data_IF_696793006117
#
_entry.id   IF_696793006117
#
_cell.length_a   1.000
_cell.length_b   1.000
_cell.length_c   1.000
_cell.angle_alpha   90.00
_cell.angle_beta   90.00
_cell.angle_gamma   90.00
#
_symmetry.space_group_name_H-M   'P 1'
#
loop_
_entity.id
_entity.type
_entity.pdbx_description
1 polymer ?
#
# COMPACT_ATOMS: atom_id res chain seq x y z
N UNK A 1 -2.46 -15.72 16.41
CA UNK A 1 -2.78 -15.76 15.34
C UNK A 1 -3.69 -14.43 14.98
N UNK A 2 -3.62 -13.12 15.60
CA UNK A 2 -4.72 -12.35 15.32
C UNK A 2 -4.80 -11.31 14.44
N UNK A 3 -5.25 -11.53 13.14
CA UNK A 3 -5.51 -10.56 12.42
C UNK A 3 -6.16 -9.42 12.63
N UNK A 4 -5.86 -8.04 12.37
CA UNK A 4 -6.73 -7.18 13.26
C UNK A 4 -7.48 -7.00 11.80
N UNK A 5 -8.97 -6.48 11.96
CA UNK A 5 -9.80 -5.90 11.98
C UNK A 5 -9.92 -5.31 10.23
N UNK A 6 -10.54 -6.31 9.75
CA UNK A 6 -11.54 -6.20 8.70
C UNK A 6 -12.56 -4.87 8.90
N UNK A 7 -12.79 -3.79 9.08
CA UNK A 7 -13.51 -2.73 9.38
C UNK A 7 -14.31 -2.79 8.55
N UNK A 8 -15.36 -3.50 7.95
CA UNK A 8 -16.90 -2.88 7.16
C UNK A 8 -17.74 -2.05 8.08
N UNK A 9 -17.56 -1.04 7.07
CA UNK A 9 -19.06 -0.23 6.64
C UNK A 9 -18.47 1.43 6.37
N UNK A 10 -18.53 1.88 5.09
CA UNK A 10 -19.24 2.84 4.54
C UNK A 10 -19.51 2.52 3.46
N UNK A 11 -20.51 2.54 2.84
CA UNK A 11 -21.12 2.47 1.31
C UNK A 11 -20.91 4.03 0.47
N UNK A 12 -19.57 3.92 -0.30
CA UNK A 12 -20.00 4.57 -1.85
C UNK A 12 -19.88 3.72 -2.73
N UNK A 13 -20.85 3.67 -3.71
CA UNK A 13 -20.94 2.80 -5.08
C UNK A 13 -20.60 3.57 -6.22
N UNK A 14 -19.57 3.21 -6.66
CA UNK A 14 -20.31 3.05 -8.31
C UNK A 14 -19.17 1.79 -9.06
N UNK A 15 -19.86 1.12 -9.43
CA UNK A 15 -19.50 -0.16 -10.07
C UNK A 15 -19.15 0.09 -11.75
N UNK A 16 -18.26 0.05 -12.16
CA UNK A 16 -17.40 -0.38 -13.08
C UNK A 16 -17.18 -2.31 -13.11
N UNK A 17 -18.26 -2.43 -14.50
CA UNK A 17 -18.31 -3.70 -14.52
C UNK A 17 -17.15 -4.67 -14.82
N UNK A 18 -16.98 -5.37 -13.85
CA UNK A 18 -15.78 -6.60 -14.21
C UNK A 18 -16.08 -7.67 -13.42
N UNK A 19 -16.97 -8.40 -13.55
CA UNK A 19 -17.49 -9.79 -12.94
C UNK A 19 -15.97 -11.20 -13.33
N UNK A 20 -15.17 -10.94 -12.03
CA UNK A 20 -14.28 -11.28 -11.99
C UNK A 20 -14.79 -12.64 -11.96
N UNK A 21 -14.22 -13.36 -13.54
CA UNK A 21 -14.41 -15.01 -12.91
C UNK A 21 -13.54 -15.76 -11.81
N UNK A 22 -13.91 -16.93 -11.05
CA UNK A 22 -13.00 -17.49 -9.93
C UNK A 22 -11.33 -17.49 -10.14
N UNK A 23 -10.65 -16.40 -10.31
CA UNK A 23 -9.12 -16.72 -10.29
C UNK A 23 -8.56 -17.42 -8.77
N UNK A 24 -8.20 -18.44 -9.29
CA UNK A 24 -6.90 -18.89 -8.13
C UNK A 24 -6.50 -18.03 -7.17
N UNK A 25 -7.48 -18.10 -5.82
CA UNK A 25 -6.92 -17.10 -4.73
C UNK A 25 -5.52 -16.76 -4.69
N UNK A 26 -4.54 -18.08 -4.88
CA UNK A 26 -2.86 -18.45 -4.65
C UNK A 26 -2.06 -17.55 -5.33
N UNK A 27 -2.85 -17.22 -6.76
CA UNK A 27 -1.95 -16.49 -7.75
C UNK A 27 -2.83 -14.97 -8.37
N UNK A 28 -3.37 -14.41 -6.98
CA UNK A 28 -3.53 -13.23 -7.14
C UNK A 28 -2.57 -11.95 -6.71
N UNK A 29 -1.70 -11.42 -7.54
CA UNK A 29 -1.32 -9.98 -6.99
C UNK A 29 -1.90 -8.69 -5.86
N UNK A 30 -1.40 -8.97 -4.88
CA UNK A 30 -1.86 -8.07 -3.85
C UNK A 30 -1.28 -6.90 -4.37
N UNK A 31 -2.26 -5.87 -4.77
CA UNK A 31 -1.93 -4.29 -5.06
C UNK A 31 -1.72 -3.27 -4.21
N UNK A 32 -2.56 -2.35 -3.91
CA UNK A 32 -3.04 -1.91 -2.30
C UNK A 32 -3.31 -1.98 -1.39
N UNK A 33 -2.58 -1.53 -0.47
CA UNK A 33 -3.70 -2.29 1.03
C UNK A 33 -3.43 -1.39 1.86
N UNK A 34 -3.01 0.12 1.64
CA UNK A 34 -3.49 1.45 2.27
C UNK A 34 -2.85 2.41 1.55
N UNK A 35 -4.06 3.37 0.94
CA UNK A 35 -4.25 4.74 0.72
C UNK A 35 -4.00 5.84 1.64
N UNK A 36 -3.32 7.01 1.46
CA UNK A 36 -3.27 8.41 2.17
C UNK A 36 -3.32 9.44 0.70
N UNK A 37 -3.93 10.13 1.08
CA UNK A 37 -4.05 11.83 0.22
C UNK A 37 -4.03 12.55 0.57
N UNK A 38 -2.96 13.36 -0.22
CA UNK A 38 -2.78 15.11 0.17
C UNK A 38 -3.40 15.63 -0.77
N UNK A 39 -2.65 17.06 -0.59
CA UNK A 39 -3.75 17.83 -1.63
C UNK A 39 -3.03 17.64 -2.89
N UNK A 40 -1.54 17.37 -3.04
CA UNK A 40 -1.23 17.21 -4.44
C UNK A 40 -1.42 16.21 -4.92
N UNK A 41 -1.45 14.81 -4.47
CA UNK A 41 -1.30 13.74 -5.09
C UNK A 41 -2.21 12.30 -4.25
N UNK A 42 -2.59 11.23 -4.71
CA UNK A 42 -2.58 9.92 -4.00
C UNK A 42 -1.85 8.97 -4.03
N UNK A 43 -1.63 8.34 -2.85
CA UNK A 43 -0.16 7.29 -2.92
C UNK A 43 -1.00 6.25 -2.14
N UNK A 44 -0.33 5.28 -2.62
CA UNK A 44 -0.85 4.06 -2.03
C UNK A 44 0.32 2.70 -1.61
N UNK A 45 0.43 2.14 -0.60
CA UNK A 45 0.94 1.15 -0.58
C UNK A 45 0.61 -0.04 -0.91
N UNK A 46 1.99 -0.54 -1.87
CA UNK A 46 1.03 -2.00 -2.47
C UNK A 46 1.86 -2.68 -2.49
N UNK A 47 1.67 -4.15 -2.04
CA UNK A 47 2.24 -5.43 -1.71
C UNK A 47 3.15 -5.79 -2.70
N UNK A 48 2.28 -5.63 -3.85
CA UNK A 48 2.98 -6.46 -5.12
C UNK A 48 3.76 -7.61 -5.10
N UNK A 49 2.78 -8.49 -4.67
CA UNK A 49 2.89 -9.68 -4.49
C UNK A 49 2.06 -10.87 -4.24
N UNK A 50 2.40 -12.24 -4.42
CA UNK A 50 0.98 -13.06 -4.34
C UNK A 50 1.26 -13.39 -2.59
N UNK A 51 0.14 -14.58 -2.06
CA UNK A 51 0.62 -14.57 -0.87
C UNK A 51 1.73 -15.89 -0.52
N UNK A 52 2.15 -16.00 -1.63
CA UNK A 52 3.33 -16.95 -0.99
C UNK A 52 4.47 -15.99 -0.79
N UNK A 53 4.89 -15.14 -1.97
CA UNK A 53 5.52 -14.43 -1.45
C UNK A 53 5.88 -13.47 -0.51
N UNK A 54 4.51 -13.13 0.05
CA UNK A 54 4.36 -12.49 1.36
C UNK A 54 4.82 -13.50 2.53
N UNK A 55 4.52 -14.93 2.50
CA UNK A 55 4.72 -15.97 3.51
C UNK A 55 6.72 -15.88 3.40
N UNK A 56 7.09 -16.24 2.23
CA UNK A 56 8.63 -16.13 2.03
C UNK A 56 9.19 -14.77 2.47
N UNK A 57 8.53 -14.01 2.38
CA UNK A 57 9.11 -12.88 3.21
C UNK A 57 10.33 -11.98 1.66
N UNK A 58 9.66 -12.56 0.67
CA UNK A 58 10.89 -12.47 -1.07
C UNK A 58 11.20 -10.91 -1.40
N UNK A 59 10.03 -9.87 -1.38
CA UNK A 59 10.28 -9.02 -1.96
C UNK A 59 9.57 -7.93 -0.95
N UNK A 60 10.12 -6.37 -1.17
CA UNK A 60 9.00 -5.49 -0.11
C UNK A 60 8.35 -4.55 -1.16
N UNK A 61 7.34 -4.08 -0.16
CA UNK A 61 6.36 -3.15 -0.21
C UNK A 61 6.57 -1.80 -1.41
N UNK A 62 6.21 -1.46 -2.50
CA UNK A 62 6.13 -0.49 -2.93
C UNK A 62 4.74 0.71 -2.09
N UNK A 63 5.75 2.35 -2.37
CA UNK A 63 4.41 3.02 -3.07
C UNK A 63 4.29 4.08 -4.18
N UNK A 64 2.95 3.57 -4.68
CA UNK A 64 3.11 4.26 -5.74
C UNK A 64 2.16 5.49 -6.10
N UNK A 65 2.33 6.27 -6.49
CA UNK A 65 1.49 7.64 -6.66
C UNK A 65 1.09 8.14 -7.76
N UNK A 66 -0.61 8.92 -7.51
CA UNK A 66 -1.45 9.00 -8.22
C UNK A 66 -1.72 10.77 -8.24
N UNK A 67 -1.89 11.19 -9.56
CA UNK A 67 -2.84 12.38 -9.31
C UNK A 67 -4.05 11.83 -9.00
N UNK A 68 -5.00 13.09 -8.57
CA UNK A 68 -6.11 12.94 -8.51
C UNK A 68 -6.77 12.33 -9.60
N UNK A 69 -6.72 12.67 -10.58
CA UNK A 69 -7.55 12.12 -12.25
C UNK A 69 -7.03 10.48 -12.34
N UNK A 70 -6.05 9.98 -11.15
CA UNK A 70 -5.80 8.52 -11.55
C UNK A 70 -4.88 8.12 -12.17
N UNK A 71 -3.95 9.12 -12.80
CA UNK A 71 -2.78 8.81 -13.63
C UNK A 71 -1.89 8.24 -12.85
N UNK A 72 -1.41 7.70 -13.19
CA UNK A 72 -0.06 6.75 -12.46
C UNK A 72 1.16 8.07 -12.78
N UNK A 73 1.99 8.43 -11.87
CA UNK A 73 3.15 9.24 -11.74
C UNK A 73 4.28 8.96 -11.38
N UNK A 74 4.49 8.20 -10.04
CA UNK A 74 5.80 7.61 -10.20
C UNK A 74 5.62 6.58 -8.79
N UNK A 75 7.13 5.41 -9.08
CA UNK A 75 6.57 4.67 -8.02
C UNK A 75 7.89 4.47 -7.09
N UNK A 76 8.06 4.02 -5.82
CA UNK A 76 9.00 3.91 -4.87
C UNK A 76 9.06 2.52 -4.45
N UNK A 77 10.72 2.08 -4.34
CA UNK A 77 10.92 0.80 -3.59
C UNK A 77 11.18 0.75 -2.13
N UNK A 78 10.05 -0.06 -1.04
CA UNK A 78 10.70 0.23 0.08
C UNK A 78 12.36 -0.97 0.22
N UNK A 79 13.03 -0.28 1.35
CA UNK A 79 13.54 -1.38 1.73
C UNK A 79 13.39 -1.99 2.99
N UNK A 80 12.06 -2.04 3.29
CA UNK A 80 11.85 -2.84 4.66
C UNK A 80 9.92 -3.29 4.27
N UNK A 81 9.63 -4.07 5.37
CA UNK A 81 8.08 -3.79 4.74
C UNK A 81 7.60 -3.13 6.25
N UNK A 82 6.45 -2.32 5.76
CA UNK A 82 5.62 -1.74 6.62
C UNK A 82 4.25 -2.17 6.02
N UNK A 83 3.20 -1.76 6.98
CA UNK A 83 1.63 -1.97 6.91
C UNK A 83 0.55 -1.10 7.01
N UNK A 84 1.27 -0.17 7.28
CA UNK A 84 0.52 1.33 7.44
C UNK A 84 1.56 2.50 7.30
N UNK A 85 1.17 3.85 6.48
CA UNK A 85 2.15 4.73 6.27
C UNK A 85 1.28 6.23 6.57
N UNK A 86 2.12 7.25 6.66
CA UNK A 86 1.83 8.84 6.37
C UNK A 86 2.40 9.08 5.28
N UNK A 87 2.59 10.57 5.15
CA UNK A 87 3.38 11.13 4.55
C UNK A 87 2.73 12.85 4.80
N UNK A 88 4.21 13.92 5.08
CA UNK A 88 4.48 15.01 4.89
C UNK A 88 5.45 15.31 3.63
N UNK A 89 4.64 16.37 2.89
CA UNK A 89 4.84 16.51 1.42
C UNK A 89 5.76 17.49 1.63
N UNK A 90 5.59 18.34 2.11
CA UNK A 90 6.87 19.75 2.67
C UNK A 90 8.46 19.35 2.96
N UNK A 91 8.17 18.15 3.70
CA UNK A 91 9.74 17.97 4.15
C UNK A 91 9.94 16.53 3.64
N UNK A 92 9.16 16.08 2.44
CA UNK A 92 9.04 14.58 1.54
C UNK A 92 9.16 13.55 2.04
N UNK A 93 8.51 13.28 3.52
CA UNK A 93 9.15 12.03 4.24
C UNK A 93 8.12 11.53 4.28
N UNK A 94 8.42 10.07 4.05
CA UNK A 94 7.23 8.70 4.32
C UNK A 94 7.52 8.40 5.84
N UNK A 95 6.39 8.28 6.86
CA UNK A 95 6.56 7.11 8.08
C UNK A 95 5.76 6.49 7.69
N UNK A 96 6.34 5.27 8.31
CA UNK A 96 5.77 3.76 8.16
C UNK A 96 5.90 3.21 9.39
N UNK A 97 4.67 2.43 9.51
CA UNK A 97 4.93 1.13 10.87
C UNK A 97 4.68 -0.01 9.92
N UNK A 98 5.05 -1.11 11.05
CA UNK A 98 4.87 -2.63 10.73
C UNK A 98 4.46 -3.22 11.79
N UNK A 99 2.96 -3.95 11.29
CA UNK A 99 2.14 -4.87 12.60
C UNK A 99 2.97 -5.42 13.12
N UNK A 100 4.52 -5.75 13.08
CA UNK A 100 4.86 -6.63 13.97
C UNK A 100 6.43 -6.34 14.62
N UNK A 101 6.16 -4.78 14.36
CA UNK A 101 7.28 -3.91 14.73
C UNK A 101 6.32 -2.67 15.40
N UNK A 102 6.04 -2.77 16.96
CA UNK A 102 5.43 -1.99 17.62
C UNK A 102 6.68 -0.89 18.08
N UNK A 103 7.94 -1.27 18.70
CA UNK A 103 8.39 -0.35 18.57
C UNK A 103 9.34 0.84 17.90
N UNK A 104 9.10 0.61 16.57
CA UNK A 104 9.73 1.70 15.82
C UNK A 104 8.79 2.03 14.86
N UNK A 105 8.93 3.92 14.58
CA UNK A 105 8.43 4.31 12.91
C UNK A 105 9.51 4.00 11.72
N UNK A 106 9.36 3.74 11.09
CA UNK A 106 10.54 3.94 10.14
C UNK A 106 9.87 5.33 8.98
N UNK A 107 11.27 6.00 9.29
CA UNK A 107 11.46 7.27 8.08
C UNK A 107 12.10 7.08 6.96
N UNK A 108 11.48 7.27 5.82
CA UNK A 108 11.63 7.34 4.06
C UNK A 108 11.67 8.46 3.61
N UNK A 109 13.14 9.18 2.89
CA UNK A 109 13.12 10.09 2.35
C UNK A 109 12.80 10.33 0.87
N UNK A 110 11.47 10.64 0.23
CA UNK A 110 11.24 10.45 -1.36
C UNK A 110 12.67 10.57 -2.24
N UNK A 111 13.47 11.63 -1.91
CA UNK A 111 14.54 11.96 -2.82
C UNK A 111 15.31 11.07 -2.64
N UNK A 112 15.80 9.83 -1.92
CA UNK A 112 16.87 9.14 -1.57
C UNK A 112 15.67 7.44 -1.76
N UNK A 113 14.70 7.45 -2.50
CA UNK A 113 14.12 6.24 -2.37
C UNK A 113 14.02 5.73 -3.56
#
# INVERSE_FOLDING_TARGET
MIYPGICYRYRVEYFTGRTRGPLEVENRYIYAIGAYATENYIYTLNLDMTPQDIYAGKYYPSLQVFSWEGKPLKQYKLNCYISAFTIDEASRTVYGVFAEDESSIYTFNLDHL
#
